data_IF_411727141997
#
_entry.id   IF_411727141997
#
_cell.length_a   1.000
_cell.length_b   1.000
_cell.length_c   1.000
_cell.angle_alpha   90.00
_cell.angle_beta   90.00
_cell.angle_gamma   90.00
#
_symmetry.space_group_name_H-M   'P 1'
#
loop_
_entity.id
_entity.type
_entity.pdbx_description
1 polymer ?
#
# COMPACT_ATOMS: atom_id res chain seq x y z
N UNK A 1 7.16 23.68 -13.74
CA UNK A 1 7.32 22.19 -14.58
C UNK A 1 6.69 20.99 -13.93
N UNK A 2 5.65 20.72 -14.03
CA UNK A 2 5.24 19.06 -13.74
C UNK A 2 5.79 18.46 -14.81
N UNK A 3 6.29 17.13 -13.50
CA UNK A 3 6.92 16.03 -14.53
C UNK A 3 5.42 15.17 -14.76
N UNK A 4 5.46 15.54 -15.87
CA UNK A 4 4.51 14.39 -16.22
C UNK A 4 5.08 12.98 -16.44
N UNK A 5 4.87 12.37 -15.35
CA UNK A 5 5.73 10.43 -15.41
C UNK A 5 4.43 9.72 -16.69
N UNK A 6 5.02 9.73 -18.01
CA UNK A 6 4.12 9.32 -18.99
C UNK A 6 3.62 7.67 -17.98
N UNK A 7 2.92 7.63 -16.82
CA UNK A 7 2.93 5.70 -16.11
C UNK A 7 1.93 5.17 -17.39
N UNK A 8 2.83 4.14 -17.89
CA UNK A 8 2.18 3.61 -18.96
C UNK A 8 1.22 2.63 -17.90
N UNK A 9 -0.16 2.43 -18.58
CA UNK A 9 -0.84 2.38 -17.72
C UNK A 9 -1.19 0.49 -17.96
N UNK A 10 -0.37 0.17 -17.03
CA UNK A 10 -0.44 -1.55 -17.51
C UNK A 10 -1.63 -2.43 -16.91
N UNK A 11 -2.36 -3.06 -18.02
CA UNK A 11 -3.72 -3.61 -17.97
C UNK A 11 -3.40 -4.59 -17.29
N UNK A 12 -4.36 -5.17 -16.44
CA UNK A 12 -4.31 -6.52 -15.42
C UNK A 12 -5.35 -6.98 -15.69
N UNK A 13 -5.84 -8.35 -16.63
CA UNK A 13 -6.79 -9.30 -16.73
C UNK A 13 -6.85 -10.71 -15.53
N UNK A 14 -7.74 -10.81 -14.95
CA UNK A 14 -8.20 -11.02 -13.74
C UNK A 14 -9.10 -11.84 -14.12
N UNK A 15 -9.43 -13.50 -13.44
CA UNK A 15 -10.48 -14.00 -13.39
C UNK A 15 -10.94 -14.46 -12.04
N UNK A 16 -12.02 -14.13 -11.64
CA UNK A 16 -12.57 -14.50 -10.37
C UNK A 16 -13.59 -15.46 -9.84
N UNK A 17 -13.71 -15.62 -9.72
CA UNK A 17 -15.04 -16.65 -8.56
C UNK A 17 -16.32 -16.32 -8.65
N UNK A 18 -17.42 -16.43 -8.75
CA UNK A 18 -18.54 -15.50 -9.01
C UNK A 18 -19.03 -14.65 -7.74
N UNK A 19 -18.45 -15.44 -6.22
CA UNK A 19 -19.10 -14.94 -5.05
C UNK A 19 -17.79 -13.59 -4.63
N UNK A 20 -16.89 -13.64 -5.45
CA UNK A 20 -15.78 -12.61 -4.92
C UNK A 20 -16.24 -11.33 -6.07
N UNK A 21 -16.87 -11.68 -7.71
CA UNK A 21 -17.29 -10.57 -8.29
C UNK A 21 -18.36 -10.32 -7.40
N UNK A 22 -19.57 -10.25 -7.12
CA UNK A 22 -20.74 -10.58 -6.72
C UNK A 22 -19.90 -9.47 -5.17
N UNK A 23 -19.24 -9.91 -4.17
CA UNK A 23 -19.31 -9.08 -3.27
C UNK A 23 -18.10 -7.61 -3.62
N UNK A 24 -17.32 -8.12 -4.40
CA UNK A 24 -16.69 -6.51 -5.15
C UNK A 24 -17.60 -5.45 -5.87
N UNK A 25 -18.57 -6.11 -6.29
CA UNK A 25 -19.76 -5.37 -7.00
C UNK A 25 -20.59 -4.20 -5.93
N UNK A 26 -20.67 -5.38 -5.53
CA UNK A 26 -21.87 -4.38 -4.20
C UNK A 26 -21.07 -3.21 -2.97
N UNK A 27 -19.45 -3.48 -2.89
CA UNK A 27 -18.55 -2.72 -2.72
C UNK A 27 -18.57 -1.65 -3.50
N UNK A 28 -18.35 -1.96 -4.76
CA UNK A 28 -17.75 -0.38 -5.91
C UNK A 28 -19.76 0.14 -5.77
N UNK A 29 -20.64 -0.34 -5.90
CA UNK A 29 -22.02 0.27 -5.63
C UNK A 29 -22.18 1.38 -4.74
N UNK A 30 -21.83 0.34 -3.01
CA UNK A 30 -21.74 0.93 -2.10
C UNK A 30 -21.33 2.51 -1.69
N UNK A 31 -19.81 2.68 -2.78
CA UNK A 31 -18.95 3.83 -2.95
C UNK A 31 -18.95 4.08 -4.09
N UNK A 32 -19.42 3.94 -4.64
CA UNK A 32 -20.28 5.04 -6.13
C UNK A 32 -19.05 4.90 -6.98
N UNK A 33 -18.13 3.90 -7.21
CA UNK A 33 -17.33 3.84 -8.16
C UNK A 33 -17.49 2.61 -8.82
N UNK A 34 -16.61 2.59 -10.24
CA UNK A 34 -16.60 1.38 -10.91
C UNK A 34 -16.03 0.53 -9.90
N UNK A 35 -16.22 -0.67 -10.74
CA UNK A 35 -15.76 -2.10 -10.51
C UNK A 35 -14.28 -2.43 -10.55
N UNK A 36 -14.04 -1.94 -11.19
CA UNK A 36 -12.56 -1.90 -11.85
C UNK A 36 -11.77 -0.81 -10.58
N UNK A 37 -11.96 0.38 -10.77
CA UNK A 37 -11.85 1.53 -9.46
C UNK A 37 -11.44 0.69 -8.66
N UNK A 38 -12.55 0.27 -7.72
CA UNK A 38 -12.36 -0.42 -6.37
C UNK A 38 -11.59 -2.20 -6.34
N UNK A 39 -11.32 -2.56 -7.25
CA UNK A 39 -10.42 -3.46 -7.42
C UNK A 39 -9.08 -3.20 -7.19
N UNK A 40 -8.47 -1.92 -7.84
CA UNK A 40 -7.51 -1.16 -8.05
C UNK A 40 -7.19 -0.49 -6.46
N UNK A 41 -8.14 -0.01 -5.60
CA UNK A 41 -8.27 0.15 -4.55
C UNK A 41 -7.73 -0.69 -3.26
N UNK A 42 -8.58 -1.86 -3.72
CA UNK A 42 -8.56 -2.90 -2.91
C UNK A 42 -6.75 -3.86 -3.31
N UNK A 43 -6.79 -3.56 -3.96
CA UNK A 43 -5.27 -4.15 -4.40
C UNK A 43 -4.12 -3.03 -3.98
N UNK A 44 -4.24 -1.90 -3.89
CA UNK A 44 -3.50 -0.72 -3.58
C UNK A 44 -3.14 -1.14 -1.89
N UNK A 45 -4.26 -0.96 -1.52
CA UNK A 45 -4.58 -1.73 0.18
C UNK A 45 -4.05 -2.83 0.37
N UNK A 46 -4.33 -4.28 -0.35
CA UNK A 46 -3.75 -5.09 -0.34
C UNK A 46 -2.01 -5.15 0.04
N UNK A 47 -1.60 -4.18 -1.12
CA UNK A 47 -0.10 -4.25 -0.90
C UNK A 47 0.46 -3.21 0.37
N UNK A 48 0.15 -2.60 0.53
CA UNK A 48 -0.08 -1.68 1.57
C UNK A 48 0.34 -2.77 3.25
N UNK A 49 -0.63 -3.52 3.17
CA UNK A 49 -1.03 -4.45 4.22
C UNK A 49 0.48 -5.56 4.32
N UNK A 50 0.52 -5.92 3.12
CA UNK A 50 1.73 -6.87 2.74
C UNK A 50 3.32 -6.19 3.01
N UNK A 51 3.23 -5.08 2.41
CA UNK A 51 4.67 -4.13 2.69
C UNK A 51 4.96 -3.85 4.56
N UNK A 52 3.64 -3.80 5.35
CA UNK A 52 3.77 -4.01 6.84
C UNK A 52 4.45 -5.01 7.67
N UNK A 53 3.61 -5.84 6.74
CA UNK A 53 4.85 -7.33 7.22
C UNK A 53 6.29 -7.43 7.01
N UNK A 54 6.74 -6.91 6.02
CA UNK A 54 8.13 -6.89 5.16
C UNK A 54 8.80 -5.81 6.31
N UNK A 55 7.54 -4.90 6.15
CA UNK A 55 8.68 -4.00 7.61
C UNK A 55 8.56 -4.22 8.83
N UNK A 56 7.54 -4.44 9.48
CA UNK A 56 8.31 -5.45 10.47
C UNK A 56 9.26 -6.82 10.77
N UNK A 57 9.31 -7.46 9.73
CA UNK A 57 10.41 -8.20 9.82
C UNK A 57 11.62 -7.98 9.79
N UNK A 58 12.18 -6.82 9.17
CA UNK A 58 13.57 -6.00 8.64
C UNK A 58 13.63 -5.38 10.38
N UNK A 59 12.35 -4.77 10.69
CA UNK A 59 12.89 -3.91 12.02
C UNK A 59 13.38 -5.06 13.32
N UNK A 60 12.24 -6.29 13.36
CA UNK A 60 12.49 -7.43 13.87
C UNK A 60 14.32 -7.92 13.96
N UNK A 61 14.57 -7.88 12.82
CA UNK A 61 16.25 -8.14 12.46
C UNK A 61 17.41 -6.90 13.55
N UNK A 62 16.69 -5.99 13.49
CA UNK A 62 17.48 -4.79 13.84
C UNK A 62 17.13 -4.36 15.18
N UNK A 63 16.06 -4.78 16.12
CA UNK A 63 15.99 -4.20 17.14
C UNK A 63 16.72 -6.07 18.47
N UNK A 64 18.23 -5.46 18.26
CA UNK A 64 18.75 -6.72 19.20
C UNK A 64 19.04 -5.63 20.37
N UNK A 65 20.06 -6.21 21.45
CA UNK A 65 19.84 -5.79 22.79
C UNK A 65 20.86 -4.90 22.53
N UNK A 66 21.82 -5.07 21.78
CA UNK A 66 22.71 -3.83 21.40
C UNK A 66 22.97 -2.69 20.07
N UNK A 67 22.01 -2.95 20.13
CA UNK A 67 20.88 -1.81 18.88
C UNK A 67 21.22 0.03 19.75
N UNK A 68 22.22 0.41 18.70
CA UNK A 68 22.00 1.44 19.55
C UNK A 68 21.05 2.36 19.07
N UNK A 69 20.15 3.18 19.70
CA UNK A 69 19.71 3.88 19.98
C UNK A 69 19.63 5.21 19.80
N UNK A 70 18.67 6.59 18.94
CA UNK A 70 18.76 7.25 19.07
C UNK A 70 17.61 7.91 19.45
N UNK A 71 17.65 9.35 20.01
CA UNK A 71 16.56 10.09 20.73
C UNK A 71 16.13 10.27 19.41
N UNK A 72 14.22 10.95 19.52
CA UNK A 72 13.87 11.13 18.32
C UNK A 72 14.20 12.59 17.96
N UNK A 73 14.41 13.67 18.46
CA UNK A 73 14.88 15.17 18.59
C UNK A 73 16.23 14.98 17.36
N UNK A 74 17.28 14.15 17.65
CA UNK A 74 18.26 13.17 16.42
C UNK A 74 17.85 12.60 15.34
N UNK A 75 16.60 11.74 15.49
CA UNK A 75 16.52 11.35 13.62
C UNK A 75 16.08 12.12 13.29
N UNK A 76 15.06 13.57 13.81
CA UNK A 76 14.27 14.40 12.91
C UNK A 76 15.02 15.35 12.83
N UNK A 77 16.32 15.82 13.42
CA UNK A 77 17.18 17.39 12.96
C UNK A 77 17.14 17.64 11.62
N UNK A 78 16.82 16.57 11.01
CA UNK A 78 17.50 17.30 9.05
C UNK A 78 16.33 17.41 8.56
N UNK A 79 14.95 17.42 9.01
CA UNK A 79 13.15 17.78 8.70
C UNK A 79 12.93 18.83 8.79
N UNK A 80 13.13 19.86 9.92
CA UNK A 80 13.04 21.07 9.75
C UNK A 80 14.13 22.31 8.21
N UNK A 81 13.09 22.22 7.63
CA UNK A 81 13.88 23.49 6.57
C UNK A 81 12.40 23.92 6.11
#
# INVERSE_FOLDING_TARGET
MTILMPTSKKRINISLPEDIEEVLTLIAKRDGVPVATKAFQLIELALEIDEDEVWEKIIAERDTPDAVFISHEEAWRGLHH
#
